data_IF_558476147830
#
_entry.id   IF_558476147830
#
_cell.length_a   1.000
_cell.length_b   1.000
_cell.length_c   1.000
_cell.angle_alpha   90.00
_cell.angle_beta   90.00
_cell.angle_gamma   90.00
#
_symmetry.space_group_name_H-M   'P 1'
#
loop_
_entity.id
_entity.type
_entity.pdbx_description
1 polymer ?
#
# COMPACT_ATOMS: atom_id res chain seq x y z
N UNK A 1 -6.06 -4.78 3.46
CA UNK A 1 -4.53 -4.45 3.73
C UNK A 1 -4.77 -3.28 3.48
N UNK A 2 -4.33 -2.20 4.14
CA UNK A 2 -3.25 -1.24 3.36
C UNK A 2 -1.88 -1.30 3.87
N UNK A 3 -0.73 -1.10 2.86
CA UNK A 3 0.13 -1.31 2.71
C UNK A 3 0.90 0.64 2.56
N UNK A 4 1.36 1.43 3.02
CA UNK A 4 1.25 2.95 2.78
C UNK A 4 2.88 3.64 3.69
N UNK A 5 2.79 4.78 2.71
CA UNK A 5 3.81 5.34 3.12
C UNK A 5 3.96 6.14 4.57
N UNK A 6 4.90 6.88 4.95
CA UNK A 6 4.80 7.31 6.21
C UNK A 6 4.14 8.84 6.47
N UNK A 7 3.48 9.16 5.46
CA UNK A 7 2.66 10.25 5.53
C UNK A 7 0.96 9.88 4.97
N UNK A 8 0.74 8.46 4.86
CA UNK A 8 -0.68 8.00 4.76
C UNK A 8 -1.33 8.87 5.79
N UNK A 9 -2.69 9.32 6.20
CA UNK A 9 -3.37 9.48 7.86
C UNK A 9 -3.96 7.92 7.60
N UNK A 10 -3.97 7.89 9.02
CA UNK A 10 -4.36 6.86 9.68
C UNK A 10 -5.70 6.87 10.45
N UNK A 11 -7.11 6.68 9.67
CA UNK A 11 -8.12 6.23 10.00
C UNK A 11 -8.31 6.36 12.09
N UNK A 12 -8.76 6.60 12.81
CA UNK A 12 -9.37 6.44 14.03
C UNK A 12 -9.50 4.85 14.09
N UNK A 13 -9.34 4.22 15.26
CA UNK A 13 -9.48 2.82 15.70
C UNK A 13 -8.90 1.87 14.44
N UNK A 14 -8.03 1.99 13.73
CA UNK A 14 -7.50 1.28 12.70
C UNK A 14 -6.50 0.26 13.62
N UNK A 15 -6.18 -0.86 12.98
CA UNK A 15 -4.94 -1.31 13.96
C UNK A 15 -3.94 -0.97 13.19
N UNK A 16 -3.00 -1.22 13.48
CA UNK A 16 -1.59 -0.09 12.61
C UNK A 16 -0.21 -1.26 13.11
N UNK A 17 0.58 -1.85 11.95
CA UNK A 17 1.32 -2.61 12.56
C UNK A 17 2.39 -1.09 11.80
N UNK A 18 3.11 -0.35 12.34
CA UNK A 18 4.68 0.39 12.25
C UNK A 18 5.50 0.03 12.50
N UNK A 19 6.04 -0.08 11.09
CA UNK A 19 7.24 -0.06 10.67
C UNK A 19 8.45 1.01 10.12
N UNK A 20 7.80 1.87 10.34
CA UNK A 20 9.08 3.21 10.32
C UNK A 20 10.07 2.96 11.28
N UNK A 21 11.03 2.98 10.98
CA UNK A 21 12.39 3.81 11.62
C UNK A 21 13.18 4.91 10.72
N UNK A 22 13.41 5.16 9.98
CA UNK A 22 13.52 6.16 9.88
C UNK A 22 13.36 6.64 8.19
N UNK A 23 13.35 7.69 7.91
CA UNK A 23 13.30 7.93 5.87
C UNK A 23 13.18 7.11 5.40
N UNK A 24 12.36 6.39 4.84
CA UNK A 24 12.93 5.43 3.60
C UNK A 24 12.87 4.01 4.06
N UNK A 25 13.16 4.05 5.23
CA UNK A 25 13.45 2.45 5.98
C UNK A 25 12.12 1.74 7.02
N UNK A 26 11.66 0.52 6.90
CA UNK A 26 11.72 0.34 5.35
C UNK A 26 10.98 0.80 4.57
N UNK A 27 11.93 0.05 2.82
CA UNK A 27 11.29 0.48 2.05
C UNK A 27 9.82 0.28 1.59
N UNK A 28 9.08 1.01 1.30
CA UNK A 28 7.46 0.33 0.73
C UNK A 28 7.85 -1.03 -0.01
N UNK A 29 9.10 -1.03 -0.91
CA UNK A 29 9.15 -2.28 -1.86
C UNK A 29 9.18 -3.53 -1.11
N UNK A 30 10.18 -2.98 -0.26
CA UNK A 30 10.30 -4.45 0.89
C UNK A 30 8.84 -5.19 1.31
N UNK A 31 8.85 -4.45 2.03
CA UNK A 31 7.76 -4.10 3.00
C UNK A 31 6.38 -5.10 2.06
N UNK A 32 6.38 -4.56 0.83
CA UNK A 32 5.40 -5.53 0.10
C UNK A 32 5.34 -6.43 -0.50
N UNK A 33 6.95 -6.86 -1.24
CA UNK A 33 7.60 -7.73 -1.29
C UNK A 33 7.12 -9.02 -0.25
N UNK A 34 7.60 -8.62 0.43
CA UNK A 34 7.69 -9.43 2.10
C UNK A 34 6.14 -9.69 2.31
N UNK A 35 5.18 -9.30 2.49
CA UNK A 35 3.75 -9.11 2.32
C UNK A 35 3.50 -10.38 1.59
N UNK A 36 3.44 -10.16 0.34
CA UNK A 36 3.30 -11.14 -0.81
C UNK A 36 3.46 -12.52 -1.03
N UNK A 37 5.02 -12.46 -0.47
CA UNK A 37 5.53 -13.85 -0.29
C UNK A 37 4.54 -14.68 0.86
N UNK A 38 4.13 -14.12 1.78
CA UNK A 38 3.36 -14.96 2.87
C UNK A 38 1.62 -14.94 2.57
N UNK A 39 1.18 -13.86 1.47
CA UNK A 39 -0.21 -14.48 1.39
C UNK A 39 -0.89 -14.19 0.28
N UNK A 40 -2.14 -14.40 0.25
CA UNK A 40 -2.71 -14.54 -1.27
C UNK A 40 -3.08 -13.18 -1.20
N UNK A 41 -3.25 -12.96 -2.91
CA UNK A 41 -4.06 -11.57 -2.92
C UNK A 41 -4.94 -11.82 -4.19
N UNK A 42 -5.86 -11.35 -4.63
CA UNK A 42 -6.98 -11.66 -5.36
C UNK A 42 -7.55 -10.13 -5.80
N UNK A 43 -7.06 -9.12 -5.36
CA UNK A 43 -6.66 -7.75 -5.83
C UNK A 43 -6.23 -6.56 -5.27
N UNK A 44 -5.82 -5.55 -5.95
CA UNK A 44 -5.18 -3.81 -5.18
C UNK A 44 -5.63 -3.13 -6.00
N UNK A 45 -5.40 -2.37 -5.21
CA UNK A 45 -5.83 -0.68 -5.68
C UNK A 45 -5.03 0.22 -5.17
N UNK A 46 -4.62 1.47 -6.09
CA UNK A 46 -3.38 2.17 -5.55
C UNK A 46 -4.10 3.35 -5.85
N UNK A 47 -3.70 4.45 -5.57
CA UNK A 47 -3.50 5.80 -6.02
C UNK A 47 -3.24 5.82 -7.34
N UNK A 48 -4.09 6.67 -8.37
CA UNK A 48 -3.56 6.94 -9.66
C UNK A 48 -2.95 8.22 -9.75
N UNK A 49 -2.47 9.18 -9.04
CA UNK A 49 -1.27 10.03 -9.15
C UNK A 49 -0.28 9.73 -8.84
N UNK A 50 0.31 8.10 -8.04
CA UNK A 50 1.42 7.77 -8.39
C UNK A 50 1.96 7.28 -9.40
N UNK A 51 1.24 7.60 -10.84
CA UNK A 51 1.94 7.02 -11.96
C UNK A 51 2.41 8.59 -12.46
N UNK A 52 2.27 9.57 -11.99
CA UNK A 52 2.83 10.71 -12.32
C UNK A 52 3.55 11.46 -11.14
N UNK A 53 3.39 11.11 -9.89
CA UNK A 53 4.23 11.71 -9.06
C UNK A 53 5.19 10.74 -8.39
N UNK A 54 5.30 9.42 -8.42
CA UNK A 54 6.44 8.47 -8.31
C UNK A 54 6.28 7.69 -9.11
N UNK A 55 6.43 6.94 -10.61
CA UNK A 55 6.60 6.27 -11.56
C UNK A 55 7.50 5.07 -11.18
N UNK A 56 8.38 5.07 -10.40
CA UNK A 56 9.14 4.33 -9.98
C UNK A 56 8.13 3.29 -9.02
N UNK A 57 7.36 3.60 -8.16
CA UNK A 57 6.68 2.61 -6.89
C UNK A 57 5.54 2.60 -8.58
N UNK A 58 5.00 3.00 -9.21
CA UNK A 58 3.90 2.36 -10.20
C UNK A 58 4.23 1.47 -11.32
N UNK A 59 5.20 1.57 -11.41
CA UNK A 59 6.09 0.52 -12.60
C UNK A 59 5.90 -0.64 -11.28
N UNK A 60 6.67 -0.51 -10.24
CA UNK A 60 6.41 -1.82 -9.12
C UNK A 60 5.25 -2.26 -8.62
N UNK A 61 4.46 -0.99 -8.51
CA UNK A 61 3.09 -1.91 -7.83
C UNK A 61 2.72 -3.00 -9.37
N UNK A 62 2.75 -2.55 -10.33
CA UNK A 62 2.23 -2.83 -11.82
C UNK A 62 2.63 -4.57 -11.57
N UNK A 63 4.34 -4.51 -11.50
CA UNK A 63 4.43 -5.67 -11.68
C UNK A 63 4.60 -6.40 -10.62
N UNK A 64 4.28 -5.93 -9.21
CA UNK A 64 4.08 -7.10 -8.84
C UNK A 64 2.66 -7.53 -8.02
N UNK A 65 1.86 -6.65 -8.99
CA UNK A 65 0.30 -6.81 -8.72
C UNK A 65 -0.42 -7.10 -9.91
N UNK A 66 -0.54 -8.18 -10.69
CA UNK A 66 -1.65 -8.26 -11.91
C UNK A 66 -2.78 -8.05 -11.22
N UNK A 67 -3.59 -7.15 -12.78
CA UNK A 67 -5.00 -6.60 -12.42
C UNK A 67 -4.79 -5.91 -10.93
N UNK A 68 -4.34 -5.15 -11.06
CA UNK A 68 -4.38 -3.15 -9.97
C UNK A 68 -4.97 -2.45 -10.45
N UNK A 69 -5.70 -1.86 -9.96
CA UNK A 69 -6.58 -1.26 -10.50
C UNK A 69 -6.41 0.65 -9.37
N UNK A 70 -7.19 1.64 -10.61
CA UNK A 70 -6.11 2.79 -9.95
C UNK A 70 -7.72 3.70 -9.42
N UNK A 71 -7.37 4.32 -8.11
CA UNK A 71 -8.42 5.19 -7.71
C UNK A 71 -7.94 6.54 -7.41
N UNK A 72 -8.49 8.16 -7.09
CA UNK A 72 -8.21 8.93 -6.78
C UNK A 72 -7.69 8.62 -5.73
N UNK A 73 -6.47 9.63 -5.28
CA UNK A 73 -6.04 9.11 -3.71
C UNK A 73 -6.98 9.44 -2.68
N UNK A 74 -7.56 10.70 -2.91
CA UNK A 74 -9.04 11.00 -1.82
C UNK A 74 -9.93 9.67 -1.51
N UNK A 75 -10.01 9.09 -2.65
CA UNK A 75 -11.19 8.08 -2.95
C UNK A 75 -10.23 6.48 -1.97
N UNK A 76 -8.87 6.55 -2.21
CA UNK A 76 -7.90 5.37 -1.66
C UNK A 76 -8.05 5.55 -0.31
N UNK A 77 -8.13 7.15 0.45
CA UNK A 77 -8.09 7.43 1.75
C UNK A 77 -9.22 6.97 2.52
N UNK A 78 -10.41 7.14 2.14
CA UNK A 78 -11.67 6.61 1.65
C UNK A 78 -12.12 5.28 2.27
N UNK A 79 -11.28 4.39 1.00
CA UNK A 79 -11.40 2.93 1.52
C UNK A 79 -10.50 2.60 2.32
N UNK A 80 -9.36 3.04 2.92
CA UNK A 80 -8.47 2.60 3.72
C UNK A 80 -8.92 2.26 5.22
N UNK A 81 -9.93 3.14 5.61
CA UNK A 81 -11.02 3.07 6.68
C UNK A 81 -11.78 1.78 6.87
N UNK A 82 -11.95 1.24 5.88
CA UNK A 82 -12.64 -0.67 5.81
C UNK A 82 -11.46 -1.50 5.46
N UNK A 83 -9.84 -0.79 5.53
CA UNK A 83 -8.80 -2.31 5.82
C UNK A 83 -8.58 -2.71 7.17
N UNK A 84 -8.77 -4.00 7.60
CA UNK A 84 -8.37 -4.54 9.39
C UNK A 84 -7.29 -4.14 9.62
N UNK A 85 -6.54 -3.91 8.89
CA UNK A 85 -4.63 -3.74 9.00
C UNK A 85 -4.39 -2.80 7.90
N UNK A 86 -3.48 -1.96 8.95
CA UNK A 86 -2.49 -0.79 8.22
C UNK A 86 -1.23 -1.08 8.30
N UNK A 87 -0.81 -1.51 7.68
CA UNK A 87 1.07 -1.43 7.68
C UNK A 87 1.34 -0.55 7.13
N UNK A 88 2.47 1.08 8.23
CA UNK A 88 2.84 1.75 7.60
C UNK A 88 4.58 1.54 7.61
N UNK A 89 5.51 1.98 6.45
CA UNK A 89 6.32 1.64 6.02
C UNK A 89 7.22 3.07 6.45
N UNK A 90 8.60 2.95 6.29
CA UNK A 90 9.10 4.20 6.45
C UNK A 90 9.31 4.90 4.83
N UNK A 91 8.74 4.37 3.86
CA UNK A 91 9.34 4.91 2.52
C UNK A 91 8.21 6.93 2.29
N UNK A 92 9.14 7.37 2.12
CA UNK A 92 8.89 9.11 2.06
C UNK A 92 8.87 9.60 1.02
N UNK A 93 9.19 8.71 -0.50
CA UNK A 93 8.40 9.33 -1.70
C UNK A 93 7.01 9.34 -2.21
N UNK A 94 5.93 10.22 -2.43
CA UNK A 94 4.94 10.21 -2.47
C UNK A 94 3.41 9.62 -3.07
N UNK A 95 2.09 8.91 -2.38
CA UNK A 95 1.31 7.69 -3.10
C UNK A 95 1.86 6.73 -2.90
N UNK A 96 3.22 6.22 -2.60
CA UNK A 96 3.58 4.57 -2.23
C UNK A 96 2.75 4.30 -1.09
N UNK A 97 1.32 3.65 -2.25
CA UNK A 97 0.19 3.40 -1.06
C UNK A 97 -0.39 2.36 -2.02
N UNK A 98 -1.26 0.84 -1.23
CA UNK A 98 -1.92 -0.15 -1.84
C UNK A 98 -2.37 -0.48 -0.93
N UNK A 99 -3.92 -0.63 -1.44
CA UNK A 99 -5.20 -1.47 -0.72
C UNK A 99 -5.08 -2.93 -1.29
N UNK A 100 -4.73 -4.01 -0.26
CA UNK A 100 -4.75 -5.34 -0.99
C UNK A 100 -6.31 -5.70 -0.03
N UNK A 101 -6.43 -7.02 -1.05
CA UNK A 101 -7.47 -7.34 -0.97
C UNK A 101 -7.23 -8.67 -0.42
N UNK A 102 -7.17 -9.63 0.32
CA UNK A 102 -6.64 -10.93 0.77
C UNK A 102 -7.87 -12.20 -0.26
N UNK A 103 -6.70 -12.81 -0.97
CA UNK A 103 -7.75 -13.76 -1.01
C UNK A 103 -7.73 -15.16 -0.38
N UNK A 104 -7.85 -16.86 -0.76
CA UNK A 104 -7.64 -18.15 -0.15
C UNK A 104 -6.88 -18.78 -1.51
N UNK A 105 -5.70 -19.37 -0.47
CA UNK A 105 -5.11 -20.03 -1.26
C UNK A 105 -5.68 -21.33 -2.18
N UNK A 106 -6.81 -21.82 -1.54
CA UNK A 106 -7.62 -23.07 -2.09
C UNK A 106 -8.81 -23.05 -2.99
#
# INVERSE_FOLDING_TARGET
MLICDSGMPIPPGAQVVDLAFLPGIPSFADVLDGVLAEIVVEGAIAAQEVRSANPECADLLTDRLPGLSYVPHERLKALSGGCRVIVRTGEARPYANVILRCGVPF
#
